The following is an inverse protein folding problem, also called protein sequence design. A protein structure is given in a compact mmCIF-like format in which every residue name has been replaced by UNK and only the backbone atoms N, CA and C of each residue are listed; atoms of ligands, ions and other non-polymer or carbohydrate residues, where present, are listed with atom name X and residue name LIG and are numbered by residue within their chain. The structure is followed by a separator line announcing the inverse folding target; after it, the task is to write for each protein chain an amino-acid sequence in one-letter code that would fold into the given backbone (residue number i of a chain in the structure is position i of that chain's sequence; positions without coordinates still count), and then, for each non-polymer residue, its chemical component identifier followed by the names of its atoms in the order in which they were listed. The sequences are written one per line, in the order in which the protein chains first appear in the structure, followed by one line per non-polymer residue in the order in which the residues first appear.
data_IF_170738726112
#
_entry.id   IF_170738726112
#
_cell.length_a   1.000
_cell.length_b   1.000
_cell.length_c   1.000
_cell.angle_alpha   90.00
_cell.angle_beta   90.00
_cell.angle_gamma   90.00
#
_symmetry.space_group_name_H-M   'P 1'
#
loop_
_entity.id
_entity.type
_entity.pdbx_description
1 polymer ?
#
# COMPACT_ATOMS: atom_id res chain seq x y z
N UNK A 1 -14.39 22.46 16.12
CA UNK A 1 -13.53 22.78 15.10
C UNK A 1 -12.60 21.75 14.37
N UNK A 2 -11.86 20.96 15.74
CA UNK A 2 -11.00 19.42 15.34
C UNK A 2 -11.95 18.65 14.12
N UNK A 3 -12.54 18.52 14.49
CA UNK A 3 -13.64 17.24 13.01
C UNK A 3 -13.79 17.74 12.04
N UNK A 4 -14.03 19.08 11.94
CA UNK A 4 -14.03 19.58 10.38
C UNK A 4 -12.69 20.16 9.88
N UNK A 5 -12.05 19.96 10.99
CA UNK A 5 -10.53 19.94 10.02
C UNK A 5 -9.76 18.34 9.79
N UNK A 6 -10.25 17.79 10.68
CA UNK A 6 -9.71 15.85 10.43
C UNK A 6 -10.53 15.61 9.10
N UNK A 7 -11.60 16.06 8.65
CA UNK A 7 -12.88 15.53 7.45
C UNK A 7 -12.14 16.30 6.55
N UNK A 8 -11.82 17.56 6.73
CA UNK A 8 -11.15 18.45 5.46
C UNK A 8 -9.84 17.83 5.10
N UNK A 9 -9.01 17.09 6.12
CA UNK A 9 -7.42 16.65 6.02
C UNK A 9 -8.00 15.73 5.18
N UNK A 10 -8.27 14.58 5.34
CA UNK A 10 -9.22 13.48 4.89
C UNK A 10 -9.78 13.68 3.57
N UNK A 11 -10.74 14.50 3.65
CA UNK A 11 -11.10 14.58 1.94
C UNK A 11 -10.37 15.07 0.98
N UNK A 12 -9.29 16.29 1.31
CA UNK A 12 -7.75 16.77 0.28
C UNK A 12 -7.34 15.30 -0.31
N UNK A 13 -7.22 14.16 0.80
CA UNK A 13 -6.38 13.09 0.38
C UNK A 13 -7.36 11.97 -0.42
N UNK A 14 -8.33 11.56 -0.07
CA UNK A 14 -8.77 11.12 -0.78
C UNK A 14 -9.59 11.35 -2.02
N UNK A 15 -10.18 12.81 -2.37
CA UNK A 15 -10.13 13.30 -3.63
C UNK A 15 -8.98 13.88 -4.29
N UNK A 16 -8.09 13.47 -4.34
CA UNK A 16 -6.44 13.90 -5.34
C UNK A 16 -5.92 12.67 -5.25
N UNK A 17 -6.27 11.22 -4.10
CA UNK A 17 -5.84 9.90 -4.66
C UNK A 17 -6.98 9.35 -5.34
N UNK A 18 -8.31 9.66 -5.55
CA UNK A 18 -9.19 9.07 -6.75
C UNK A 18 -9.32 10.19 -7.89
N UNK A 19 -8.67 11.55 -7.97
CA UNK A 19 -8.20 12.14 -9.36
C UNK A 19 -7.26 11.05 -9.75
N UNK A 20 -6.24 10.61 -9.26
CA UNK A 20 -4.80 9.90 -9.86
C UNK A 20 -5.37 8.99 -10.15
N UNK A 21 -6.18 8.07 -9.09
CA UNK A 21 -6.90 6.58 -10.09
C UNK A 21 -7.68 6.65 -10.88
N UNK A 22 -8.54 7.60 -11.29
CA UNK A 22 -9.69 7.99 -12.48
C UNK A 22 -8.88 8.20 -13.45
N UNK A 23 -7.61 8.81 -13.63
CA UNK A 23 -6.99 9.32 -14.70
C UNK A 23 -5.96 8.15 -15.23
N UNK A 24 -5.38 7.49 -14.16
CA UNK A 24 -4.07 6.40 -14.47
C UNK A 24 -3.94 5.48 -14.15
N UNK A 25 -5.56 4.90 -13.69
CA UNK A 25 -5.60 3.48 -12.78
C UNK A 25 -5.93 3.35 -11.56
N UNK A 26 -5.80 2.34 -10.72
CA UNK A 26 -5.89 1.83 -10.07
C UNK A 26 -4.76 1.41 -9.31
N UNK A 27 -4.03 0.49 -10.17
CA UNK A 27 -3.19 -0.22 -9.49
C UNK A 27 -1.79 0.86 -8.83
N UNK A 28 -1.34 0.24 -7.86
CA UNK A 28 0.28 1.11 -7.53
C UNK A 28 1.02 0.89 -8.29
N UNK A 29 1.76 1.81 -8.66
CA UNK A 29 2.71 2.00 -9.80
C UNK A 29 3.32 3.50 -9.65
N UNK A 30 4.40 3.70 -10.75
CA UNK A 30 5.05 5.04 -10.89
C UNK A 30 4.62 4.75 -12.61
N UNK A 31 4.65 6.44 -13.35
CA UNK A 31 4.36 6.77 -14.71
C UNK A 31 4.78 7.20 -15.08
N UNK A 32 5.84 7.40 -15.73
CA UNK A 32 7.19 8.72 -16.59
C UNK A 32 6.12 8.66 -18.19
N UNK A 33 5.20 9.95 -18.75
CA UNK A 33 4.68 9.71 -19.39
C UNK A 33 5.73 11.08 -20.33
N UNK A 34 5.55 11.64 -21.85
CA UNK A 34 6.62 11.82 -22.11
C UNK A 34 5.66 12.58 -23.73
N UNK A 35 5.70 13.60 -24.05
CA UNK A 35 5.42 14.33 -25.34
C UNK A 35 4.07 14.32 -25.57
N UNK A 36 3.14 13.45 -26.47
CA UNK A 36 1.86 13.91 -26.47
C UNK A 36 0.90 12.80 -25.91
N UNK A 37 1.48 12.03 -24.96
CA UNK A 37 1.09 11.64 -23.53
C UNK A 37 0.74 12.40 -22.61
N UNK A 38 1.49 13.25 -22.46
CA UNK A 38 1.63 14.42 -21.26
C UNK A 38 0.00 15.29 -21.50
N UNK A 39 -0.09 15.44 -22.44
CA UNK A 39 -1.02 16.57 -23.21
C UNK A 39 -2.42 15.87 -23.03
N UNK A 40 -2.40 14.62 -23.43
CA UNK A 40 -3.55 14.07 -23.34
C UNK A 40 -4.47 13.94 -21.84
N UNK A 41 -3.12 13.47 -20.77
CA UNK A 41 -3.45 13.31 -19.36
C UNK A 41 -3.94 14.47 -18.35
N UNK A 42 -3.17 16.01 -19.03
CA UNK A 42 -3.26 16.84 -18.33
C UNK A 42 -4.56 17.08 -19.02
N UNK A 43 -5.26 17.21 -20.14
CA UNK A 43 -6.70 17.31 -20.29
C UNK A 43 -7.66 16.64 -19.84
N UNK A 44 -7.20 15.26 -19.57
CA UNK A 44 -8.30 14.03 -18.52
C UNK A 44 -8.25 15.22 -16.74
N UNK A 45 -7.19 15.53 -16.41
CA UNK A 45 -7.26 15.90 -15.15
C UNK A 45 -7.64 17.09 -15.26
N UNK A 46 -7.70 18.20 -16.22
CA UNK A 46 -8.63 19.53 -16.38
C UNK A 46 -10.15 18.86 -16.32
N UNK A 47 -10.30 18.25 -17.44
CA UNK A 47 -11.62 17.96 -16.80
C UNK A 47 -12.29 17.47 -15.91
N UNK A 48 -11.54 16.47 -15.28
CA UNK A 48 -11.37 16.00 -13.96
C UNK A 48 -12.14 17.53 -12.95
N UNK A 49 -10.90 18.27 -12.92
CA UNK A 49 -10.69 19.55 -12.07
C UNK A 49 -12.18 20.25 -12.28
N UNK A 50 -12.47 20.25 -13.57
CA UNK A 50 -14.16 21.37 -13.77
C UNK A 50 -15.41 20.29 -13.37
N UNK A 51 -15.24 18.84 -13.59
CA UNK A 51 -16.49 17.80 -12.64
C UNK A 51 -16.13 18.10 -11.23
N UNK A 52 -15.18 18.58 -10.95
CA UNK A 52 -15.25 18.40 -9.41
C UNK A 52 -14.37 19.69 -8.64
N UNK A 53 -14.62 20.52 -9.12
CA UNK A 53 -14.10 22.31 -8.63
C UNK A 53 -13.38 22.08 -7.23
N UNK A 54 -14.03 21.56 -6.16
CA UNK A 54 -13.02 21.24 -4.40
C UNK A 54 -11.80 20.27 -5.13
N UNK A 55 -11.90 19.92 -6.27
CA UNK A 55 -10.46 19.20 -6.35
C UNK A 55 -9.04 20.19 -6.31
N UNK A 56 -9.71 21.53 -6.97
CA UNK A 56 -8.44 22.86 -7.01
C UNK A 56 -8.28 23.21 -5.66
N UNK A 57 -9.18 23.28 -4.50
CA UNK A 57 -8.94 23.66 -3.44
C UNK A 57 -8.04 22.47 -2.46
N UNK A 58 -8.60 20.89 -2.90
CA UNK A 58 -7.80 20.24 -2.53
C UNK A 58 -6.32 19.52 -2.85
N UNK A 59 -6.14 20.18 -4.05
CA UNK A 59 -4.46 19.81 -4.44
C UNK A 59 -3.66 21.37 -4.09
N UNK A 60 -2.72 20.64 -3.83
CA UNK A 60 -1.80 21.67 -3.63
C UNK A 60 -0.79 21.27 -5.07
N UNK A 61 0.19 22.54 -4.88
CA UNK A 61 1.45 22.70 -5.77
C UNK A 61 2.79 23.22 -5.37
N UNK A 62 3.89 22.17 -5.56
CA UNK A 62 5.18 23.32 -5.26
C UNK A 62 5.89 23.75 -6.06
N UNK A 63 6.37 24.96 -5.88
CA UNK A 63 7.00 26.00 -6.86
C UNK A 63 7.90 26.15 -5.48
N UNK A 64 9.77 25.62 -5.96
CA UNK A 64 10.50 26.40 -5.14
C UNK A 64 9.88 25.97 -3.53
N UNK A 65 10.63 27.16 -2.87
CA UNK A 65 9.84 26.66 -1.55
C UNK A 65 9.08 27.72 -0.80
N UNK A 66 7.95 27.48 -1.85
CA UNK A 66 6.36 27.66 -1.50
C UNK A 66 5.34 26.46 -1.90
N UNK A 67 4.97 26.59 -1.00
CA UNK A 67 3.51 25.16 -0.90
C UNK A 67 1.75 26.38 -1.25
N UNK A 68 1.34 25.89 -2.35
CA UNK A 68 0.19 26.84 -2.46
C UNK A 68 -0.65 26.08 -2.71
N UNK A 69 -2.49 26.25 -2.29
CA UNK A 69 -3.71 25.69 -3.30
C UNK A 69 -3.68 26.00 -4.83
N UNK A 70 -3.68 25.52 -5.90
CA UNK A 70 -4.13 25.84 -7.18
C UNK A 70 -5.64 26.39 -6.94
N UNK A 71 -5.77 27.60 -7.79
CA UNK A 71 -6.67 28.28 -8.21
C UNK A 71 -7.05 28.09 -9.40
N UNK A 72 -6.34 27.63 -10.41
CA UNK A 72 -6.93 26.63 -11.85
C UNK A 72 -5.95 26.14 -12.65
N UNK A 73 -6.53 25.35 -13.44
CA UNK A 73 -6.15 24.33 -14.19
C UNK A 73 -6.58 24.05 -15.31
N UNK A 74 -6.21 24.39 -16.45
CA UNK A 74 -6.67 24.21 -17.48
C UNK A 74 -5.63 24.13 -18.54
N UNK A 75 -6.24 23.09 -19.63
CA UNK A 75 -5.26 23.17 -20.86
C UNK A 75 -5.42 23.60 -21.85
N UNK A 76 -4.50 23.91 -22.83
CA UNK A 76 -5.31 24.74 -24.04
C UNK A 76 -4.23 25.35 -25.18
N UNK A 77 -4.21 24.74 -26.27
CA UNK A 77 -2.94 25.26 -27.35
C UNK A 77 -1.78 24.91 -27.08
N UNK A 78 -1.46 23.46 -26.50
CA UNK A 78 -0.25 23.01 -25.84
C UNK A 78 0.22 23.28 -24.70
N UNK A 79 -0.17 24.22 -23.81
CA UNK A 79 0.31 24.65 -22.78
C UNK A 79 -0.77 24.23 -21.37
N UNK A 80 -0.26 24.15 -20.48
CA UNK A 80 -1.28 23.66 -19.03
C UNK A 80 -1.42 25.51 -18.26
N UNK A 81 -2.30 25.91 -18.04
CA UNK A 81 -2.37 27.40 -17.65
C UNK A 81 -2.81 27.27 -15.67
N UNK A 82 -1.74 27.06 -15.29
CA UNK A 82 -1.80 26.89 -13.68
C UNK A 82 -1.89 28.32 -13.23
N UNK A 83 -2.85 29.11 -12.41
CA UNK A 83 -2.16 30.16 -11.13
C UNK A 83 -1.94 31.23 -11.86
N UNK A 84 -2.27 31.38 -13.41
CA UNK A 84 -1.44 32.78 -14.10
C UNK A 84 0.12 32.23 -14.75
N UNK A 85 0.27 31.07 -14.48
CA UNK A 85 1.63 30.71 -15.02
C UNK A 85 1.05 29.64 -16.47
N UNK A 86 1.89 30.35 -17.72
CA UNK A 86 1.86 29.33 -19.35
C UNK A 86 2.83 28.45 -19.16
N UNK A 87 2.72 27.14 -18.72
CA UNK A 87 3.62 26.20 -18.69
C UNK A 87 4.08 24.96 -19.78
N UNK A 88 5.04 24.89 -20.53
CA UNK A 88 5.39 23.91 -21.49
C UNK A 88 5.81 22.28 -20.56
N UNK A 89 4.52 21.70 -20.25
CA UNK A 89 5.34 20.18 -19.94
C UNK A 89 5.84 19.38 -20.87
N UNK A 90 7.20 19.29 -19.95
CA UNK A 90 7.98 18.35 -20.72
C UNK A 90 8.05 16.51 -20.88
N UNK A 91 7.73 16.67 -19.35
CA UNK A 91 7.34 14.98 -18.68
C UNK A 91 6.80 15.14 -17.96
N UNK A 92 6.09 14.08 -17.34
CA UNK A 92 4.91 13.91 -16.13
C UNK A 92 5.53 12.51 -15.51
N UNK A 93 5.74 12.94 -14.07
CA UNK A 93 5.70 11.53 -13.76
C UNK A 93 5.00 11.50 -12.88
N UNK A 94 4.26 10.45 -12.59
CA UNK A 94 2.73 10.22 -11.50
C UNK A 94 2.99 9.12 -10.68
N UNK A 95 3.55 9.31 -9.30
CA UNK A 95 3.27 8.11 -7.83
C UNK A 95 1.50 7.76 -7.53
N UNK A 96 1.30 6.27 -8.01
CA UNK A 96 0.36 5.91 -7.52
C UNK A 96 0.33 4.67 -6.35
N UNK A 97 0.28 4.88 -4.90
CA UNK A 97 0.89 4.87 -3.67
C UNK A 97 -0.07 3.61 -3.61
N UNK A 98 -0.58 2.92 -2.53
CA UNK A 98 -1.33 1.99 -1.93
C UNK A 98 -1.77 3.27 -0.80
N UNK A 99 -1.07 4.00 -0.40
CA UNK A 99 -1.93 4.68 0.44
C UNK A 99 -1.31 5.80 -0.10
N UNK A 100 -2.56 6.84 -0.21
CA UNK A 100 -3.29 7.85 -1.33
C UNK A 100 -2.37 9.26 -0.43
N UNK A 101 -1.72 9.30 0.42
CA UNK A 101 -1.17 10.12 1.23
C UNK A 101 0.13 10.61 0.46
N UNK A 102 0.76 9.29 -0.12
CA UNK A 102 1.68 9.43 -0.23
C UNK A 102 1.76 9.44 -2.47
N UNK A 103 0.65 9.73 -2.95
CA UNK A 103 -0.07 10.00 -4.06
C UNK A 103 0.73 11.40 -4.74
N UNK A 104 1.23 11.58 -6.09
CA UNK A 104 1.92 13.06 -6.55
C UNK A 104 1.67 12.86 -8.09
N UNK A 105 1.58 13.90 -8.42
CA UNK A 105 1.99 14.16 -10.03
C UNK A 105 3.24 15.27 -10.00
N UNK A 106 4.24 15.00 -10.39
CA UNK A 106 5.66 15.70 -10.66
C UNK A 106 5.59 16.49 -12.32
N UNK A 107 5.76 17.42 -12.68
CA UNK A 107 5.62 17.81 -13.88
C UNK A 107 6.88 18.45 -14.13
N UNK A 108 7.68 17.79 -15.20
CA UNK A 108 8.79 18.61 -15.68
C UNK A 108 8.75 19.72 -16.47
N UNK A 109 9.11 21.17 -16.22
CA UNK A 109 8.99 21.86 -17.23
C UNK A 109 9.91 22.28 -18.46
N UNK A 110 9.22 22.43 -19.54
CA UNK A 110 10.70 22.84 -20.54
C UNK A 110 10.69 24.34 -19.79
N UNK A 111 11.68 25.06 -20.40
CA UNK A 111 12.44 26.10 -20.53
C UNK A 111 11.97 26.67 -22.02
N UNK A 112 11.50 27.97 -22.01
CA UNK A 112 11.21 28.38 -23.45
C UNK A 112 12.14 28.63 -24.44
N UNK A 113 13.23 29.60 -23.38
CA UNK A 113 14.39 29.87 -23.79
C UNK A 113 15.86 29.19 -23.70
N UNK A 114 16.05 28.10 -22.86
CA UNK A 114 16.71 27.33 -22.58
C UNK A 114 16.01 25.66 -22.79
N UNK A 115 16.21 24.31 -23.20
CA UNK A 115 15.60 23.22 -22.93
C UNK A 115 16.36 22.25 -21.28
N UNK A 116 17.66 23.11 -21.89
CA UNK A 116 18.61 22.18 -20.48
C UNK A 116 18.66 22.84 -19.59
N UNK A 117 18.75 22.57 -18.00
CA UNK A 117 19.15 23.33 -16.98
C UNK A 117 20.96 23.62 -16.80
N UNK A 118 20.56 25.09 -16.62
CA UNK A 118 22.59 24.94 -16.06
C UNK A 118 22.42 25.86 -15.13
N UNK A 119 23.04 25.82 -14.11
CA UNK A 119 23.28 26.21 -12.77
C UNK A 119 23.66 27.90 -12.62
N UNK A 120 23.92 28.32 -13.49
CA UNK A 120 24.17 29.99 -13.73
C UNK A 120 23.21 30.20 -13.97
N UNK A 121 21.79 29.87 -14.27
CA UNK A 121 20.07 30.49 -14.98
C UNK A 121 19.44 30.52 -13.47
N UNK A 122 19.98 30.20 -12.66
CA UNK A 122 19.28 29.94 -11.07
C UNK A 122 19.74 30.90 -10.06
N UNK A 123 19.00 31.73 -9.12
CA UNK A 123 19.71 32.03 -8.03
C UNK A 123 19.52 31.04 -6.73
N UNK A 124 20.67 31.01 -6.85
CA UNK A 124 20.70 30.09 -5.26
C UNK A 124 20.82 30.76 -3.95
N UNK A 125 19.73 29.98 -3.28
CA UNK A 125 19.07 30.39 -1.84
C UNK A 125 20.07 29.71 -0.38
N UNK A 126 20.97 30.65 -0.08
CA UNK A 126 20.72 30.63 1.66
C UNK A 126 21.40 31.74 2.68
N UNK A 127 21.20 33.04 2.01
CA UNK A 127 21.90 34.51 2.82
C UNK A 127 22.85 34.82 1.82
N UNK A 128 22.54 34.91 0.46
CA UNK A 128 23.64 35.32 -0.54
C UNK A 128 24.76 34.69 -1.14
N UNK A 129 24.42 33.67 -2.48
CA UNK A 129 25.61 33.71 -3.14
C UNK A 129 26.20 33.81 -3.95
N UNK A 130 27.38 33.85 -4.21
CA UNK A 130 28.53 34.69 -5.16
C UNK A 130 28.49 33.82 -6.07
N UNK A 131 28.42 34.47 -7.43
CA UNK A 131 28.56 33.84 -8.71
C UNK A 131 30.08 32.53 -8.56
N UNK A 132 31.33 32.47 -7.63
CA UNK A 132 32.00 31.75 -7.43
C UNK A 132 32.05 30.56 -6.33
N UNK A 133 31.25 30.59 -5.84
CA UNK A 133 30.47 29.47 -5.02
C UNK A 133 30.26 28.59 -5.40
N UNK A 134 30.84 26.94 -5.31
CA UNK A 134 30.10 25.56 -5.54
C UNK A 134 29.21 25.50 -5.49
N UNK A 135 27.98 24.71 -6.11
CA UNK A 135 26.72 24.32 -5.85
C UNK A 135 26.84 23.20 -4.96
N UNK A 136 26.18 22.97 -3.92
CA UNK A 136 26.33 21.74 -2.91
C UNK A 136 24.61 21.47 -3.41
N UNK A 137 24.10 20.63 -3.87
CA UNK A 137 22.91 19.45 -4.48
C UNK A 137 22.27 19.17 -2.97
N UNK A 138 23.26 18.95 -1.87
CA UNK A 138 22.74 18.24 -0.59
C UNK A 138 22.20 19.32 0.44
N UNK A 139 22.35 20.83 -0.01
CA UNK A 139 21.73 21.69 0.89
C UNK A 139 21.44 23.14 0.25
N UNK A 140 21.64 23.38 -0.95
CA UNK A 140 21.20 24.11 -1.72
C UNK A 140 19.56 24.24 -2.54
N UNK A 141 19.23 25.40 -2.90
CA UNK A 141 17.56 25.85 -3.24
C UNK A 141 17.90 26.89 -3.75
N UNK A 142 16.81 27.18 -4.68
CA UNK A 142 17.15 28.31 -5.66
C UNK A 142 15.22 28.89 -5.50
N UNK A 143 15.68 30.35 -5.97
CA UNK A 143 14.22 31.75 -6.44
C UNK A 143 13.89 31.26 -7.23
N UNK A 144 12.16 30.96 -7.42
CA UNK A 144 11.73 30.73 -8.84
C UNK A 144 11.46 31.82 -9.61
N UNK A 145 11.69 32.95 -9.54
CA UNK A 145 11.77 34.49 -9.97
C UNK A 145 12.53 34.77 -11.12
N UNK A 146 13.42 34.42 -10.98
CA UNK A 146 14.22 34.34 -12.14
C UNK A 146 14.57 33.22 -12.95
N UNK A 147 13.37 32.03 -12.50
CA UNK A 147 12.94 31.53 -14.52
C UNK A 147 11.88 31.69 -15.27
N UNK A 148 11.47 32.88 -14.36
CA UNK A 148 9.75 33.11 -15.30
C UNK A 148 10.06 34.23 -16.03
N UNK A 149 9.83 34.41 -16.92
CA UNK A 149 9.68 35.58 -18.46
C UNK A 149 7.88 36.22 -17.95
N UNK A 150 7.59 37.10 -18.56
CA UNK A 150 6.52 37.65 -18.93
C UNK A 150 5.74 37.63 -20.04
N UNK A 151 4.14 36.79 -20.11
CA UNK A 151 3.71 37.00 -21.11
C UNK A 151 2.77 38.23 -21.21
N UNK A 152 2.27 38.85 -20.12
CA UNK A 152 1.80 39.94 -19.94
C UNK A 152 1.76 40.49 -18.49
N UNK A 153 0.61 41.20 -18.04
CA UNK A 153 0.70 41.75 -16.68
C UNK A 153 0.59 40.28 -15.63
N UNK A 154 -0.60 39.70 -16.62
CA UNK A 154 -1.19 38.67 -15.48
C UNK A 154 -0.76 37.30 -15.90
N UNK A 155 0.03 37.07 -16.45
CA UNK A 155 0.71 35.55 -17.40
C UNK A 155 1.83 35.51 -17.28
N UNK A 156 2.66 34.44 -16.79
CA UNK A 156 4.34 34.17 -16.92
C UNK A 156 4.29 33.18 -17.81
N UNK A 157 5.80 32.52 -18.12
CA UNK A 157 5.92 31.36 -18.80
C UNK A 157 7.38 31.09 -18.15
N UNK A 158 7.68 30.23 -18.41
CA UNK A 158 8.95 29.77 -17.58
C UNK A 158 10.38 29.92 -19.13
N UNK A 159 11.31 30.54 -19.03
CA UNK A 159 12.37 30.54 -19.86
C UNK A 159 13.14 29.36 -19.44
N UNK A 160 13.54 28.95 -18.33
CA UNK A 160 14.50 27.87 -17.88
C UNK A 160 13.64 26.42 -18.06
N UNK A 161 13.97 25.11 -17.67
CA UNK A 161 13.38 23.82 -17.04
C UNK A 161 13.48 24.62 -15.78
N UNK A 162 11.78 23.40 -14.97
CA UNK A 162 11.58 23.53 -13.79
C UNK A 162 11.10 22.37 -13.51
N UNK A 163 11.10 21.91 -12.08
CA UNK A 163 10.43 21.13 -11.48
C UNK A 163 8.80 21.38 -10.66
N UNK A 164 7.82 21.00 -10.80
CA UNK A 164 6.90 21.45 -9.94
C UNK A 164 6.35 19.74 -9.45
N UNK A 165 5.44 19.83 -7.94
CA UNK A 165 4.83 18.52 -7.80
C UNK A 165 3.36 19.10 -6.98
N UNK A 166 2.58 18.35 -7.59
CA UNK A 166 1.23 18.21 -7.32
C UNK A 166 0.98 17.22 -6.21
N UNK A 167 0.18 17.48 -4.89
CA UNK A 167 0.24 16.46 -4.11
C UNK A 167 -1.39 16.97 -3.50
N UNK A 168 -2.08 16.04 -2.57
CA UNK A 168 -3.02 16.69 -1.93
C UNK A 168 -2.39 17.69 -0.79
N UNK A 169 -3.20 18.72 -0.56
CA UNK A 169 -2.85 19.64 0.56
C UNK A 169 -3.05 18.85 1.78
N UNK A 170 -3.09 17.86 1.85
CA UNK A 170 -2.12 17.20 3.60
C UNK A 170 -1.97 16.10 2.33
N UNK A 171 -1.21 15.69 2.00
CA UNK A 171 -0.24 14.56 1.29
C UNK A 171 0.90 14.77 2.18
N UNK A 172 2.07 13.61 1.82
CA UNK A 172 2.85 13.51 2.58
C UNK A 172 4.16 14.69 2.34
N UNK A 173 4.08 15.59 1.81
CA UNK A 173 5.22 16.94 1.87
C UNK A 173 3.90 18.10 2.89
N UNK A 174 3.08 17.80 3.28
CA UNK A 174 2.16 18.64 4.08
C UNK A 174 1.88 18.22 5.39
N UNK A 175 2.66 17.39 5.94
CA UNK A 175 2.26 16.16 7.14
C UNK A 175 4.05 16.26 7.38
N UNK A 176 4.88 17.04 7.41
CA UNK A 176 5.55 17.24 8.41
C UNK A 176 6.76 16.05 8.23
N UNK A 177 6.33 15.10 7.02
CA UNK A 177 7.41 14.07 6.72
C UNK A 177 8.75 14.36 6.21
N UNK A 178 8.84 15.38 5.60
CA UNK A 178 10.14 16.15 4.95
C UNK A 178 9.62 17.19 5.02
N UNK A 179 10.71 18.59 5.04
CA UNK A 179 10.76 19.85 4.90
C UNK A 179 10.68 20.30 3.46
N UNK A 180 10.03 21.52 3.56
CA UNK A 180 10.10 22.42 2.17
C UNK A 180 11.24 22.45 1.21
N UNK A 181 11.85 22.82 2.45
CA UNK A 181 13.56 22.97 1.52
C UNK A 181 14.38 21.40 1.22
N UNK A 182 13.76 20.80 1.78
CA UNK A 182 14.44 18.94 1.47
C UNK A 182 13.56 18.67 0.22
N UNK A 183 12.49 18.91 -0.07
CA UNK A 183 11.83 18.60 -1.40
C UNK A 183 12.12 19.37 -2.42
N UNK A 184 12.29 20.50 -1.97
CA UNK A 184 13.10 21.56 -3.17
C UNK A 184 14.07 21.14 -3.78
N UNK A 185 15.29 20.80 -2.17
CA UNK A 185 16.58 20.37 -2.96
C UNK A 185 16.68 18.93 -3.59
N UNK A 186 15.74 17.99 -3.32
CA UNK A 186 15.02 16.59 -4.08
C UNK A 186 14.67 16.87 -5.71
N UNK A 187 14.05 17.85 -5.99
CA UNK A 187 13.35 18.50 -7.08
C UNK A 187 14.31 18.86 -8.04
N UNK A 188 16.08 19.83 -7.24
CA UNK A 188 16.58 20.80 -8.13
C UNK A 188 17.40 19.30 -8.21
N UNK A 189 17.74 18.60 -7.46
CA UNK A 189 18.66 17.01 -7.90
C UNK A 189 18.21 16.87 -8.96
N UNK A 190 17.00 16.42 -8.64
CA UNK A 190 16.19 15.89 -9.92
C UNK A 190 16.28 16.47 -11.34
N UNK A 191 16.24 17.63 -11.40
CA UNK A 191 16.36 18.53 -12.85
C UNK A 191 17.48 18.66 -12.96
N UNK A 192 18.52 18.69 -12.40
CA UNK A 192 20.15 18.09 -12.40
C UNK A 192 20.62 17.17 -13.26
N UNK A 193 19.61 16.04 -12.96
CA UNK A 193 20.04 14.97 -13.20
C UNK A 193 21.14 13.89 -12.48
N UNK A 194 21.00 15.05 -11.03
CA UNK A 194 21.73 13.78 -9.84
C UNK A 194 21.25 12.87 -9.71
N UNK A 195 19.49 12.95 -9.86
CA UNK A 195 19.08 11.54 -9.18
C UNK A 195 17.97 11.07 -10.50
N UNK A 196 17.91 9.80 -10.17
CA UNK A 196 16.83 9.55 -11.21
C UNK A 196 15.25 9.38 -10.68
N UNK A 197 13.84 9.38 -11.23
CA UNK A 197 13.33 9.16 -11.11
C UNK A 197 13.34 8.10 -9.90
N UNK A 198 13.77 7.10 -9.90
CA UNK A 198 13.48 5.84 -8.88
C UNK A 198 13.78 6.33 -7.64
N UNK A 199 15.27 6.76 -7.35
CA UNK A 199 15.86 7.73 -6.20
C UNK A 199 14.79 8.42 -5.72
N UNK A 200 14.18 9.35 -6.49
CA UNK A 200 13.22 10.25 -6.10
C UNK A 200 12.18 9.36 -5.43
N UNK A 201 11.78 8.60 -5.80
CA UNK A 201 10.37 7.78 -5.23
C UNK A 201 10.70 7.35 -3.84
N UNK A 202 12.05 6.52 -4.19
CA UNK A 202 12.43 5.73 -2.99
C UNK A 202 13.16 6.74 -1.96
N UNK A 203 13.34 8.18 -2.22
CA UNK A 203 13.37 9.05 -0.87
C UNK A 203 12.19 9.41 -0.45
N UNK A 204 10.97 9.72 -1.36
CA UNK A 204 9.81 10.16 -1.27
C UNK A 204 9.02 9.06 0.09
N UNK A 205 9.22 8.08 -0.79
CA UNK A 205 8.88 6.35 0.54
C UNK A 205 9.16 6.67 1.39
N UNK A 206 10.52 6.51 1.86
CA UNK A 206 11.23 7.00 3.21
C UNK A 206 10.26 6.86 4.62
N UNK A 207 9.55 7.41 4.55
CA UNK A 207 8.35 7.31 6.03
C UNK A 207 7.71 5.21 5.93
N UNK A 208 7.39 5.23 4.51
CA UNK A 208 7.28 3.64 4.38
C UNK A 208 8.02 2.93 4.99
N UNK A 209 9.75 2.91 4.27
CA UNK A 209 10.46 2.34 4.49
C UNK A 209 11.24 1.89 6.03
N UNK A 210 11.39 3.16 6.62
CA UNK A 210 11.40 3.12 8.07
C UNK A 210 10.39 2.52 8.79
N UNK A 211 9.16 2.22 8.50
CA UNK A 211 7.69 1.63 9.08
C UNK A 211 8.70 0.14 8.91
N UNK A 212 8.69 -0.21 7.78
CA UNK A 212 9.01 -1.71 7.12
C UNK A 212 10.12 -1.96 7.82
N UNK A 213 11.57 -1.27 8.26
CA UNK A 213 12.39 -1.50 8.80
C UNK A 213 12.56 -1.81 10.49
N UNK A 214 11.38 -0.75 10.84
CA UNK A 214 10.95 -1.45 12.42
C UNK A 214 10.07 -2.94 12.16
N UNK A 215 9.35 -3.31 11.57
CA UNK A 215 8.76 -4.02 11.45
C UNK A 215 9.21 -5.66 10.88
N UNK A 216 11.32 -5.60 10.23
CA UNK A 216 11.71 -5.90 10.07
C UNK A 216 12.73 -6.89 11.13
N UNK A 217 12.44 -5.35 11.98
CA UNK A 217 13.86 -5.57 13.02
C UNK A 217 12.67 -6.38 14.28
N UNK A 218 11.30 -6.05 14.20
CA UNK A 218 10.66 -7.08 15.32
C UNK A 218 10.72 -8.34 14.64
N UNK A 219 10.65 -8.78 13.84
CA UNK A 219 10.85 -10.15 12.61
C UNK A 219 11.65 -10.83 12.93
N UNK A 220 13.11 -9.91 13.28
CA UNK A 220 14.23 -10.49 13.75
C UNK A 220 14.39 -10.76 15.30
N UNK A 221 13.76 -10.07 15.57
CA UNK A 221 13.31 -10.26 17.70
C UNK A 221 13.12 -11.60 17.60
N UNK A 222 11.82 -12.03 17.09
CA UNK A 222 10.76 -13.15 17.03
C UNK A 222 11.64 -14.36 17.13
N UNK A 223 12.64 -14.36 15.73
CA UNK A 223 13.59 -15.63 15.50
C UNK A 223 14.47 -15.75 16.63
N UNK A 224 14.89 -14.85 17.46
CA UNK A 224 15.72 -14.91 19.10
C UNK A 224 15.22 -15.68 19.92
N UNK A 225 13.73 -14.79 20.04
CA UNK A 225 12.92 -14.65 21.59
C UNK A 225 11.20 -14.84 20.63
N UNK A 226 11.13 -16.20 20.15
CA UNK A 226 9.56 -16.13 19.68
C UNK A 226 8.60 -16.04 20.94
N UNK A 227 8.63 -16.11 22.07
CA UNK A 227 8.02 -16.27 23.51
C UNK A 227 8.17 -14.51 24.02
N UNK A 228 8.47 -13.83 23.63
CA UNK A 228 8.83 -12.48 24.22
C UNK A 228 8.46 -11.41 22.97
N UNK A 229 7.85 -11.63 22.26
CA UNK A 229 7.11 -10.39 21.24
C UNK A 229 6.62 -9.41 22.02
N UNK A 230 5.85 -9.51 22.68
CA UNK A 230 5.12 -8.36 23.75
C UNK A 230 6.39 -7.51 24.62
N UNK A 231 7.63 -7.91 24.26
CA UNK A 231 8.92 -6.83 25.10
C UNK A 231 9.20 -6.10 23.82
N UNK A 232 8.89 -6.24 22.46
CA UNK A 232 9.49 -5.15 21.56
C UNK A 232 8.29 -4.50 21.49
N UNK A 233 8.93 -3.21 20.99
CA UNK A 233 7.65 -2.03 20.86
C UNK A 233 6.69 -2.32 19.71
N UNK A 234 6.98 -2.99 18.36
CA UNK A 234 5.84 -3.33 17.54
C UNK A 234 5.51 -4.85 17.70
N UNK A 235 5.77 -5.55 18.66
CA UNK A 235 5.17 -5.97 19.40
C UNK A 235 3.98 -5.69 20.32
N UNK A 236 4.18 -4.86 21.15
CA UNK A 236 3.08 -4.18 22.14
C UNK A 236 2.21 -3.33 21.10
N UNK A 237 2.84 -2.69 19.56
CA UNK A 237 1.67 -1.98 19.03
C UNK A 237 0.90 -2.91 18.24
N UNK A 238 1.16 -3.76 17.38
CA UNK A 238 0.39 -4.39 16.90
C UNK A 238 -0.78 -5.06 17.97
N UNK A 239 -0.35 -5.35 19.26
CA UNK A 239 -1.47 -6.05 20.45
C UNK A 239 -2.43 -5.11 20.72
N UNK A 240 -1.47 -3.73 20.99
CA UNK A 240 -2.70 -2.99 21.20
C UNK A 240 -3.59 -2.71 20.08
N UNK A 241 -3.31 -2.51 19.07
CA UNK A 241 -4.50 -1.97 17.82
C UNK A 241 -5.00 -3.08 17.04
N UNK A 242 -4.35 -4.60 17.28
CA UNK A 242 -4.99 -5.15 16.14
C UNK A 242 -6.42 -5.43 16.31
N UNK A 243 -7.16 -5.34 17.15
CA UNK A 243 -9.17 -5.05 17.43
C UNK A 243 -9.66 -4.21 16.58
N UNK A 244 -8.46 -3.47 16.12
CA UNK A 244 -8.90 -1.72 15.13
C UNK A 244 -8.40 -2.16 13.57
N UNK A 245 -7.73 -3.36 13.18
CA UNK A 245 -7.23 -4.11 12.08
C UNK A 245 -8.57 -4.32 11.29
N UNK A 246 -8.73 -4.06 9.68
CA UNK A 246 -9.86 -4.61 9.33
C UNK A 246 -10.66 -6.05 9.30
N UNK A 247 -11.81 -6.14 9.43
CA UNK A 247 -12.26 -7.31 10.26
C UNK A 247 -13.66 -7.07 8.75
N UNK A 248 -14.21 -8.81 8.71
CA UNK A 248 -15.21 -8.47 8.18
C UNK A 248 -16.09 -9.73 8.76
N UNK A 249 -17.36 -10.18 8.56
CA UNK A 249 -18.47 -11.07 8.70
C UNK A 249 -18.14 -11.93 7.57
N UNK A 250 -18.38 -13.30 7.75
CA UNK A 250 -18.08 -14.45 6.41
C UNK A 250 -19.94 -14.88 6.81
N UNK A 251 -20.52 -14.58 5.94
CA UNK A 251 -22.36 -15.33 5.83
C UNK A 251 -22.11 -15.87 4.10
N UNK A 252 -23.02 -17.31 4.42
CA UNK A 252 -23.40 -18.04 3.35
C UNK A 252 -22.25 -18.30 2.66
N UNK A 253 -21.14 -18.21 2.42
CA UNK A 253 -19.61 -18.81 1.62
C UNK A 253 -19.07 -20.05 2.19
N UNK A 254 -19.24 -20.53 0.56
CA UNK A 254 -18.52 -21.44 0.68
C UNK A 254 -16.95 -22.03 0.41
N UNK A 255 -16.13 -22.58 1.14
CA UNK A 255 -15.14 -22.71 1.19
C UNK A 255 -14.39 -23.96 1.31
N UNK A 256 -13.18 -24.89 0.81
CA UNK A 256 -12.85 -26.13 0.52
C UNK A 256 -11.92 -26.59 1.82
N UNK A 257 -11.54 -27.40 1.38
CA UNK A 257 -10.28 -28.28 2.48
C UNK A 257 -10.13 -29.68 1.81
N UNK A 258 -8.49 -30.04 1.46
CA UNK A 258 -8.33 -30.82 1.56
C UNK A 258 -7.22 -32.17 2.24
N UNK A 259 -7.35 -33.07 1.81
CA UNK A 259 -6.16 -33.55 3.16
C UNK A 259 -5.58 -34.79 1.50
N UNK A 260 -4.30 -34.63 2.01
CA UNK A 260 -3.30 -35.96 1.24
C UNK A 260 -3.82 -37.09 1.34
N UNK A 261 -3.76 -38.28 0.73
CA UNK A 261 -4.79 -39.70 0.75
C UNK A 261 -3.60 -40.51 1.13
N UNK A 262 -3.79 -41.59 2.16
CA UNK A 262 -3.08 -42.35 2.30
C UNK A 262 -3.71 -43.46 1.76
N UNK A 263 -4.79 -43.44 0.91
CA UNK A 263 -5.28 -44.68 0.27
C UNK A 263 -6.29 -43.91 -1.03
N UNK A 264 -6.71 -44.53 -1.84
CA UNK A 264 -7.60 -44.09 -2.86
C UNK A 264 -8.86 -43.92 -2.56
N UNK A 265 -9.28 -43.47 -1.39
CA UNK A 265 -10.46 -43.12 -1.01
C UNK A 265 -10.82 -41.93 -0.47
N UNK A 266 -12.16 -41.21 -0.41
CA UNK A 266 -12.32 -40.34 0.73
C UNK A 266 -12.57 -40.48 1.80
N UNK A 267 -11.59 -39.08 2.36
CA UNK A 267 -11.92 -39.49 4.10
C UNK A 267 -13.63 -39.17 4.36
N UNK A 268 -13.37 -39.79 5.77
CA UNK A 268 -14.89 -39.41 6.15
C UNK A 268 -14.90 -38.07 6.50
N UNK A 269 -16.57 -37.63 7.18
CA UNK A 269 -16.37 -36.43 7.42
C UNK A 269 -16.01 -35.88 8.88
N UNK A 270 -15.81 -36.89 9.87
CA UNK A 270 -14.97 -36.62 10.97
C UNK A 270 -13.61 -36.43 10.69
N UNK A 271 -13.42 -37.21 9.49
CA UNK A 271 -11.83 -36.85 9.61
C UNK A 271 -10.98 -35.43 8.38
N UNK A 272 -12.74 -35.07 7.94
CA UNK A 272 -12.07 -33.72 7.27
C UNK A 272 -11.96 -32.21 8.30
N UNK A 273 -12.91 -32.45 9.25
CA UNK A 273 -12.83 -31.44 10.27
C UNK A 273 -11.26 -31.31 10.74
N UNK A 274 -10.77 -30.68 11.77
CA UNK A 274 -9.60 -30.36 12.32
C UNK A 274 -9.53 -31.14 13.52
N UNK A 275 -8.13 -31.46 13.15
CA UNK A 275 -7.66 -32.71 14.50
C UNK A 275 -8.05 -32.84 15.66
N UNK A 276 -8.58 -33.32 16.21
CA UNK A 276 -8.91 -33.72 17.52
C UNK A 276 -7.89 -33.19 18.38
N UNK A 277 -7.99 -31.71 18.87
CA UNK A 277 -6.88 -31.51 19.84
C UNK A 277 -6.63 -32.72 21.21
N UNK A 278 -5.23 -33.08 21.57
CA UNK A 278 -5.43 -33.60 22.44
C UNK A 278 -5.30 -35.36 22.52
N UNK A 279 -6.00 -35.91 21.71
CA UNK A 279 -5.76 -37.50 20.72
C UNK A 279 -5.05 -37.66 19.66
N UNK A 280 -4.35 -36.84 19.23
CA UNK A 280 -3.56 -37.16 17.71
C UNK A 280 -2.13 -35.97 18.08
N UNK A 281 -1.41 -35.99 17.42
CA UNK A 281 -0.22 -35.22 16.83
C UNK A 281 -0.72 -34.08 16.20
N UNK A 282 -0.60 -32.57 16.70
CA UNK A 282 -1.38 -31.17 15.53
C UNK A 282 0.25 -31.02 15.36
N UNK A 283 0.38 -31.02 14.38
CA UNK A 283 1.57 -30.27 13.92
C UNK A 283 1.50 -28.63 13.29
N UNK A 284 2.61 -27.57 13.70
CA UNK A 284 2.53 -26.34 12.80
C UNK A 284 2.00 -26.00 12.16
N UNK A 285 1.32 -24.90 11.75
CA UNK A 285 1.19 -24.34 10.79
C UNK A 285 1.74 -22.63 10.69
N UNK A 286 1.23 -21.58 9.91
CA UNK A 286 1.31 -20.29 9.72
C UNK A 286 0.66 -19.55 10.89
N UNK A 287 -0.94 -19.93 11.05
CA UNK A 287 -1.54 -19.19 12.19
C UNK A 287 -1.65 -19.81 12.89
N UNK A 288 -1.15 -21.02 13.52
CA UNK A 288 -1.30 -22.18 14.94
C UNK A 288 -0.11 -22.76 15.69
N UNK A 289 0.57 -22.83 16.52
CA UNK A 289 1.59 -23.39 17.08
C UNK A 289 1.08 -24.41 17.25
N UNK A 290 1.84 -25.58 17.61
CA UNK A 290 2.20 -26.91 17.89
C UNK A 290 1.15 -27.16 19.16
N UNK A 291 0.32 -28.08 18.86
CA UNK A 291 -0.90 -28.71 19.46
C UNK A 291 -2.09 -28.22 20.15
N UNK A 292 -2.09 -26.68 19.05
CA UNK A 292 -3.59 -26.21 18.57
C UNK A 292 -4.08 -26.54 17.36
N UNK A 293 -5.12 -26.92 17.34
CA UNK A 293 -5.91 -27.49 16.46
C UNK A 293 -6.71 -26.10 15.77
N UNK A 294 -6.88 -25.88 14.85
CA UNK A 294 -7.27 -24.61 14.11
C UNK A 294 -8.19 -25.98 12.68
N UNK A 295 -8.68 -24.62 12.10
CA UNK A 295 -9.73 -25.73 10.89
C UNK A 295 -9.19 -24.41 9.73
N UNK A 296 -8.28 -24.63 8.76
CA UNK A 296 -7.71 -24.61 7.39
C UNK A 296 -8.76 -25.12 6.58
N UNK A 297 -9.30 -23.70 5.46
CA UNK A 297 -10.38 -24.07 4.35
C UNK A 297 -9.55 -23.03 3.28
N UNK A 298 -10.09 -22.99 1.88
CA UNK A 298 -10.00 -21.94 0.88
C UNK A 298 -10.56 -21.97 0.27
N UNK A 299 -10.73 -20.82 -0.84
CA UNK A 299 -12.50 -20.27 -1.39
C UNK A 299 -12.32 -20.95 -2.45
N UNK A 300 -11.38 -21.78 -3.32
CA UNK A 300 -11.68 -22.71 -4.17
C UNK A 300 -10.82 -24.11 -4.41
N UNK A 301 -10.95 -25.21 -4.98
CA UNK A 301 -10.32 -26.38 -4.74
C UNK A 301 -8.95 -26.34 -5.25
N UNK A 302 -8.82 -25.34 -6.31
CA UNK A 302 -7.81 -25.16 -6.76
C UNK A 302 -6.69 -24.73 -5.64
N UNK A 303 -6.91 -23.79 -4.93
CA UNK A 303 -6.17 -23.13 -4.17
C UNK A 303 -5.52 -23.93 -3.02
N UNK A 304 -6.98 -24.75 -2.39
CA UNK A 304 -6.59 -26.32 -1.17
C UNK A 304 -5.60 -27.43 -1.78
N UNK A 305 -5.64 -27.56 -3.08
CA UNK A 305 -4.85 -28.81 -3.72
C UNK A 305 -3.34 -28.04 -3.72
N UNK A 306 -3.52 -26.92 -4.02
CA UNK A 306 -1.88 -26.23 -4.49
C UNK A 306 -1.46 -26.12 -2.73
N UNK A 307 -2.22 -25.20 -1.97
CA UNK A 307 -1.32 -25.38 -0.28
C UNK A 307 -1.64 -26.87 0.35
N UNK A 308 -2.31 -27.74 0.33
CA UNK A 308 -1.53 -29.13 0.91
C UNK A 308 -1.27 -29.73 -0.09
N UNK A 309 -1.10 -30.07 -1.33
CA UNK A 309 -0.91 -31.33 -1.89
C UNK A 309 0.65 -30.82 -2.65
N UNK A 310 1.18 -32.30 -2.68
CA UNK A 310 2.70 -31.54 -2.89
C UNK A 310 2.28 -32.30 -4.70
N UNK A 311 3.68 -31.32 -5.37
CA UNK A 311 3.21 -31.26 -6.93
C UNK A 311 3.19 -32.36 -7.60
N UNK A 312 4.00 -33.87 -6.67
CA UNK A 312 3.82 -34.67 -7.51
C UNK A 312 2.54 -35.82 -7.47
N UNK A 313 2.23 -35.49 -6.79
CA UNK A 313 0.28 -35.99 -6.37
C UNK A 313 -1.16 -35.33 -7.20
N UNK A 314 -1.35 -36.22 -7.45
CA UNK A 314 -2.16 -35.75 -8.68
C UNK A 314 -4.29 -35.62 -8.15
N UNK A 315 -4.27 -36.49 -7.11
CA UNK A 315 -5.54 -36.60 -6.18
C UNK A 315 -5.53 -36.43 -5.10
N UNK A 316 -6.48 -35.81 -4.28
CA UNK A 316 -6.57 -35.65 -2.79
C UNK A 316 -7.81 -36.12 -2.23
N UNK A 317 -8.52 -35.75 -1.04
CA UNK A 317 -9.43 -35.95 -0.73
C UNK A 317 -10.42 -34.35 -0.35
N UNK A 318 -10.92 -33.92 -0.81
CA UNK A 318 -11.94 -32.61 -0.66
C UNK A 318 -12.94 -32.85 -0.01
N UNK A 319 -13.45 -31.80 0.28
CA UNK A 319 -14.50 -31.85 1.53
C UNK A 319 -15.08 -29.84 1.36
N UNK A 320 -16.38 -29.90 0.98
CA UNK A 320 -17.13 -28.53 0.85
C UNK A 320 -17.73 -28.14 2.42
N UNK A 321 -17.18 -26.87 2.33
CA UNK A 321 -17.26 -26.10 4.05
C UNK A 321 -18.52 -25.12 3.45
N UNK A 322 -19.53 -25.19 4.34
CA UNK A 322 -20.64 -23.70 4.15
C UNK A 322 -20.40 -23.09 5.38
N UNK A 323 -19.83 -21.79 5.58
CA UNK A 323 -19.94 -21.32 6.36
C UNK A 323 -20.72 -20.39 6.42
N UNK A 324 -21.79 -21.06 6.98
CA UNK A 324 -23.28 -20.01 6.86
C UNK A 324 -23.03 -18.81 8.26
N UNK A 325 -22.56 -18.16 8.82
CA UNK A 325 -21.95 -16.95 9.97
C UNK A 325 -21.40 -16.95 10.78
N UNK A 326 -19.97 -16.35 10.37
CA UNK A 326 -18.86 -16.36 11.48
C UNK A 326 -18.47 -15.16 11.17
N UNK A 327 -18.61 -14.28 12.45
CA UNK A 327 -18.50 -12.34 12.51
C UNK A 327 -17.02 -12.29 13.36
N UNK A 328 -16.66 -10.86 12.94
CA UNK A 328 -15.37 -10.81 13.68
C UNK A 328 -14.50 -11.67 13.55
N UNK A 329 -13.87 -12.20 11.43
CA UNK A 329 -12.92 -12.86 11.48
C UNK A 329 -11.66 -11.47 10.74
N UNK A 330 -10.79 -11.33 11.37
CA UNK A 330 -9.54 -10.20 10.84
C UNK A 330 -8.88 -10.83 9.32
N UNK A 331 -9.35 -9.96 8.33
CA UNK A 331 -8.84 -9.42 7.12
C UNK A 331 -7.83 -9.03 7.11
N UNK A 332 -6.38 -10.14 6.67
CA UNK A 332 -5.21 -10.29 6.22
C UNK A 332 -4.47 -9.88 4.78
N UNK A 333 -6.49 -9.62 3.95
CA UNK A 333 -6.07 -10.03 2.49
C UNK A 333 -5.54 -8.47 1.97
N UNK A 334 -4.26 -9.01 0.85
CA UNK A 334 -3.98 -7.50 0.46
C UNK A 334 -5.06 -6.72 -0.40
N UNK A 335 -4.95 -5.58 0.15
CA UNK A 335 -6.02 -4.11 -0.97
C UNK A 335 -5.51 -3.20 -1.54
N UNK A 336 -5.42 -3.02 -2.33
CA UNK A 336 -4.44 -2.18 -3.60
C UNK A 336 -4.77 -0.57 -3.47
N UNK A 337 -5.57 -0.41 -2.51
CA UNK A 337 -5.89 1.15 -1.80
C UNK A 337 -6.24 1.06 -0.59
N UNK A 338 -5.74 1.70 0.19
CA UNK A 338 -5.70 2.18 1.60
C UNK A 338 -6.69 3.22 2.14
N UNK A 339 -7.71 3.09 2.50
CA UNK A 339 -8.37 3.93 3.30
C UNK A 339 -7.39 4.90 4.70
N UNK A 340 -6.82 5.72 4.05
CA UNK A 340 -5.84 6.62 5.26
C UNK A 340 -6.13 7.83 5.94
N UNK A 341 -7.58 7.90 5.98
CA UNK A 341 -8.44 9.03 6.95
C UNK A 341 -7.41 9.03 8.52
N UNK A 342 -7.35 9.73 9.13
CA UNK A 342 -6.55 10.36 10.33
C UNK A 342 -6.44 9.11 11.50
N UNK A 343 -7.55 8.75 11.72
CA UNK A 343 -8.46 7.57 12.79
C UNK A 343 -8.08 6.37 12.13
N UNK A 344 -7.73 6.40 10.85
CA UNK A 344 -7.28 4.71 10.80
C UNK A 344 -5.62 4.69 9.65
N UNK A 345 -5.09 5.97 9.67
CA UNK A 345 -3.65 6.16 9.23
C UNK A 345 -2.67 4.85 10.18
N UNK A 346 -3.14 4.73 11.33
CA UNK A 346 -1.81 3.91 12.19
C UNK A 346 -2.12 2.60 11.75
N UNK A 347 -3.63 2.13 11.86
CA UNK A 347 -4.07 0.83 11.11
C UNK A 347 -3.83 0.48 9.66
N UNK A 348 -3.76 1.19 8.69
CA UNK A 348 -3.44 1.49 7.53
C UNK A 348 -2.31 1.21 7.12
N UNK A 349 -1.33 1.40 7.91
CA UNK A 349 -0.06 1.46 7.85
C UNK A 349 0.62 0.22 8.31
N UNK A 350 0.18 -0.42 9.39
CA UNK A 350 0.05 -1.54 10.30
C UNK A 350 -0.61 -2.62 8.86
N UNK A 351 -1.47 -2.79 8.53
CA UNK A 351 -1.79 -3.75 7.56
C UNK A 351 -1.08 -3.52 6.32
N UNK A 352 -0.65 -2.32 5.45
CA UNK A 352 0.02 -2.17 4.49
C UNK A 352 1.50 -3.23 4.96
N UNK A 353 2.15 -2.74 5.94
CA UNK A 353 3.99 -3.41 6.41
C UNK A 353 3.49 -5.24 6.19
N UNK A 354 2.04 -5.28 6.98
CA UNK A 354 2.12 -6.95 7.15
C UNK A 354 1.57 -7.67 6.09
N UNK A 355 0.79 -6.58 5.18
CA UNK A 355 -0.10 -7.73 4.23
C UNK A 355 0.41 -6.94 2.80
N UNK A 356 0.78 -6.20 2.62
CA UNK A 356 1.17 -5.24 1.25
C UNK A 356 2.73 -5.49 0.93
N UNK A 357 3.65 -5.62 2.02
CA UNK A 357 5.01 -5.47 2.13
C UNK A 357 5.45 -7.11 1.91
N UNK A 358 4.29 -8.18 2.03
CA UNK A 358 4.52 -9.48 2.23
C UNK A 358 5.02 -9.85 3.83
N UNK A 359 5.09 -9.28 4.99
CA UNK A 359 5.95 -9.33 6.10
C UNK A 359 5.03 -10.97 6.51
N UNK A 360 3.88 -11.13 6.51
CA UNK A 360 3.31 -12.11 6.67
C UNK A 360 3.17 -13.20 5.78
N UNK A 361 3.58 -13.12 4.40
CA UNK A 361 3.13 -14.21 3.11
C UNK A 361 4.28 -14.38 2.86
N UNK A 362 5.97 -14.26 3.55
CA UNK A 362 6.99 -14.50 3.38
C UNK A 362 6.46 -16.38 2.90
N UNK A 363 7.99 -16.61 1.50
CA UNK A 363 7.46 -18.10 1.35
C UNK A 363 8.44 -18.45 2.02
N UNK A 364 7.77 -20.17 2.74
CA UNK A 364 8.90 -20.80 3.84
C UNK A 364 9.97 -21.54 2.42
N UNK A 365 11.55 -21.06 2.79
CA UNK A 365 12.54 -21.55 2.10
C UNK A 365 12.98 -22.61 2.37
N UNK A 366 12.77 -23.05 3.62
CA UNK A 366 12.86 -24.64 4.07
C UNK A 366 12.06 -24.76 5.44
N UNK A 367 11.59 -26.28 4.56
CA UNK A 367 9.96 -26.84 5.19
C UNK A 367 10.44 -27.10 7.13
N UNK A 368 11.90 -27.63 7.40
CA UNK A 368 12.31 -27.79 8.65
C UNK A 368 12.32 -26.68 9.35
N UNK A 369 12.70 -25.28 9.05
CA UNK A 369 12.84 -24.03 9.79
C UNK A 369 11.67 -23.25 9.18
N UNK A 370 10.92 -22.65 10.37
CA UNK A 370 9.61 -22.00 9.67
C UNK A 370 9.43 -20.93 10.29
N UNK A 371 10.78 -19.81 10.23
CA UNK A 371 10.91 -18.32 10.98
C UNK A 371 9.88 -17.83 10.24
N UNK A 372 9.26 -17.88 9.25
CA UNK A 372 7.86 -17.08 8.65
C UNK A 372 6.96 -17.44 9.16
N UNK A 373 6.94 -18.30 10.30
CA UNK A 373 5.58 -18.03 10.20
C UNK A 373 5.48 -17.56 11.78
N UNK A 374 6.52 -16.97 12.62
CA UNK A 374 6.66 -16.68 13.74
C UNK A 374 5.55 -15.39 14.21
N UNK A 375 5.66 -14.52 12.67
CA UNK A 375 4.80 -12.93 13.06
C UNK A 375 3.64 -13.35 12.96
N UNK A 376 2.86 -14.01 11.83
CA UNK A 376 1.91 -14.81 11.67
C UNK A 376 0.99 -15.51 12.78
N UNK A 377 2.12 -16.67 13.59
CA UNK A 377 1.36 -16.87 14.60
C UNK A 377 1.73 -15.59 15.77
N UNK A 378 1.92 -15.03 16.08
CA UNK A 378 2.24 -13.69 17.06
C UNK A 378 0.97 -12.90 16.93
N UNK A 379 0.56 -12.95 15.72
CA UNK A 379 -0.56 -12.03 14.72
C UNK A 379 -2.21 -12.83 15.29
N UNK A 380 -2.28 -14.27 15.21
CA UNK A 380 -2.77 -15.04 15.19
C UNK A 380 -3.40 -15.23 16.85
N UNK A 381 -2.42 -15.25 17.81
CA UNK A 381 -2.62 -14.83 19.31
C UNK A 381 -2.95 -13.95 19.99
N UNK A 382 -2.64 -12.68 18.97
CA UNK A 382 -3.18 -11.18 19.11
C UNK A 382 -4.64 -11.44 19.20
N UNK A 383 -5.21 -11.80 17.84
CA UNK A 383 -6.36 -11.98 17.21
C UNK A 383 -7.47 -12.74 18.31
N UNK A 384 -6.90 -14.01 18.63
CA UNK A 384 -7.32 -15.05 19.71
C UNK A 384 -7.33 -14.08 20.75
N UNK A 385 -6.74 -13.35 21.47
CA UNK A 385 -6.78 -12.73 22.71
C UNK A 385 -7.71 -11.47 22.78
N UNK A 386 -7.82 -10.82 21.26
CA UNK A 386 -9.03 -9.93 21.23
C UNK A 386 -10.02 -10.29 20.33
N UNK A 387 -10.51 -11.70 20.51
CA UNK A 387 -11.66 -12.43 20.13
C UNK A 387 -12.19 -12.55 19.00
N UNK A 388 -11.21 -12.48 18.16
CA UNK A 388 -11.56 -12.82 16.57
C UNK A 388 -11.96 -14.59 16.44
N UNK A 389 -12.65 -14.55 15.65
CA UNK A 389 -13.11 -16.32 15.23
C UNK A 389 -12.26 -16.91 14.29
N UNK A 390 -11.08 -16.22 13.87
CA UNK A 390 -10.67 -16.51 12.56
C UNK A 390 -9.55 -15.64 11.57
N UNK A 391 -8.92 -15.30 10.63
CA UNK A 391 -8.28 -14.72 9.62
C UNK A 391 -8.41 -15.36 8.41
N UNK A 392 -8.66 -13.92 7.53
CA UNK A 392 -8.53 -14.84 6.19
C UNK A 392 -7.47 -13.76 5.47
N UNK A 393 -6.87 -14.46 4.62
CA UNK A 393 -5.44 -14.23 4.30
C UNK A 393 -5.27 -14.75 2.73
N UNK A 394 -4.55 -13.87 1.65
CA UNK A 394 -4.31 -14.49 0.14
C UNK A 394 -3.53 -15.95 0.79
N UNK A 395 -3.94 -16.95 -0.47
CA UNK A 395 -2.69 -17.71 -0.78
C UNK A 395 -1.58 -17.08 -1.37
N UNK A 396 -0.18 -17.61 -0.61
CA UNK A 396 0.87 -17.73 -1.00
C UNK A 396 1.37 -18.17 -2.75
N UNK A 397 0.31 -19.47 -3.18
CA UNK A 397 0.41 -20.36 -3.76
C UNK A 397 -0.24 -20.32 -4.85
N UNK A 398 -1.69 -19.76 -4.83
CA UNK A 398 -2.59 -18.80 -5.90
C UNK A 398 -2.99 -17.77 -5.77
N UNK A 399 -2.82 -16.81 -6.57
CA UNK A 399 -2.39 -15.66 -6.54
C UNK A 399 -4.38 -15.39 -6.34
N UNK A 400 -4.82 -15.74 -7.10
CA UNK A 400 -6.85 -15.80 -6.54
C UNK A 400 -7.21 -16.37 -5.18
N UNK A 401 -6.52 -17.25 -4.43
CA UNK A 401 -6.82 -18.10 -3.51
C UNK A 401 -6.93 -17.39 -2.47
N UNK A 402 -8.01 -17.69 -1.54
CA UNK A 402 -7.90 -17.08 -0.29
C UNK A 402 -7.91 -17.96 0.68
N UNK A 403 -7.09 -18.06 2.01
CA UNK A 403 -7.13 -19.08 2.63
C UNK A 403 -8.28 -18.42 3.93
N UNK A 404 -9.02 -19.11 4.55
CA UNK A 404 -9.55 -19.14 5.96
C UNK A 404 -9.19 -20.06 6.91
N UNK A 405 -8.72 -19.49 7.96
CA UNK A 405 -8.32 -20.27 9.84
C UNK A 405 -9.64 -19.58 10.42
N UNK A 406 -9.92 -21.00 10.93
CA UNK A 406 -10.96 -20.72 12.06
C UNK A 406 -10.35 -21.39 13.15
N UNK A 407 -10.66 -20.30 14.82
CA UNK A 407 -9.92 -20.39 15.99
C UNK A 407 -10.88 -21.63 17.11
N UNK A 408 -12.13 -21.74 16.63
CA UNK A 408 -12.55 -22.77 17.36
C UNK A 408 -13.52 -23.38 16.20
N UNK A 409 -13.39 -24.20 15.66
CA UNK A 409 -14.48 -24.91 14.70
C UNK A 409 -15.14 -25.79 15.42
N UNK A 410 -15.24 -26.32 16.79
CA UNK A 410 -15.66 -27.53 17.66
C UNK A 410 -17.04 -26.76 17.85
N UNK A 411 -16.89 -25.06 18.35
CA UNK A 411 -17.85 -24.17 18.57
C UNK A 411 -18.78 -24.13 17.58
N UNK A 412 -18.16 -23.70 16.36
CA UNK A 412 -18.74 -23.52 15.23
C UNK A 412 -19.65 -24.46 14.20
N UNK A 413 -18.86 -25.51 14.49
CA UNK A 413 -19.55 -27.38 13.72
C UNK A 413 -20.94 -27.01 15.10
N UNK A 414 -20.84 -27.01 16.18
CA UNK A 414 -22.13 -27.23 17.80
C UNK A 414 -23.14 -26.32 17.36
N UNK A 415 -22.35 -25.03 17.18
CA UNK A 415 -23.41 -23.92 16.80
C UNK A 415 -24.09 -23.92 15.51
N UNK A 416 -23.97 -24.62 14.70
CA UNK A 416 -24.40 -24.51 13.14
C UNK A 416 -24.16 -23.36 12.12
N UNK A 417 -22.63 -22.92 12.63
CA UNK A 417 -22.19 -21.83 11.58
C UNK A 417 -21.06 -22.33 10.94
N UNK A 418 -20.99 -23.44 11.08
CA UNK A 418 -19.81 -24.24 9.81
C UNK A 418 -20.40 -25.47 9.35
N UNK A 419 -20.92 -25.57 8.50
CA UNK A 419 -21.63 -26.99 7.99
C UNK A 419 -20.86 -27.60 7.06
N UNK A 420 -20.31 -28.89 7.27
CA UNK A 420 -19.51 -29.57 5.95
C UNK A 420 -20.63 -30.34 5.01
N UNK A 421 -20.46 -29.93 3.80
CA UNK A 421 -21.68 -30.94 3.03
C UNK A 421 -21.46 -32.36 2.99
N UNK A 422 -22.20 -33.14 2.60
CA UNK A 422 -22.32 -34.19 2.57
C UNK A 422 -20.99 -34.86 1.79
N UNK A 423 -20.51 -36.02 2.08
CA UNK A 423 -19.29 -36.81 1.80
C UNK A 423 -18.46 -36.02 0.77
N UNK A 424 -17.24 -36.12 1.39
CA UNK A 424 -16.25 -35.65 0.85
C UNK A 424 -15.52 -36.87 -0.35
N UNK A 425 -14.84 -36.06 -1.20
CA UNK A 425 -14.74 -36.67 -3.06
C UNK A 425 -13.50 -36.46 -2.75
N UNK A 426 -13.14 -37.58 -4.25
CA UNK A 426 -11.59 -37.65 -4.47
C UNK A 426 -11.86 -36.67 -5.60
N UNK A 427 -10.52 -35.66 -5.71
CA UNK A 427 -10.57 -34.14 -6.72
C UNK A 427 -9.11 -34.63 -7.19
N UNK A 428 -8.71 -34.49 -8.06
CA UNK A 428 -7.94 -35.31 -9.06
C UNK A 428 -7.75 -34.09 -10.35
N UNK A 429 -6.33 -33.47 -10.03
CA UNK A 429 -6.01 -32.40 -11.42
C UNK A 429 -5.65 -33.15 -12.44
N UNK A 430 -5.39 -32.96 -13.88
CA UNK A 430 -5.11 -33.13 -15.03
C UNK A 430 -4.03 -33.23 -14.95
#
# INVERSE_FOLDING_TARGET
MDAHLSEYKDNTRKFFGKLIRDVFGFEPRYIVLEKDEVGQKLLEISKKMKETPELLHYTWWWRGGSNCPIESFDVNDGYLYMDGDRIKVKQMLVQISPIPRFDFILLNIEGEEKSQADIYDYEWAKKGYREEDEIDFDKDTFHTFRVLGKVNEKQFYYKFPYNMILTAKFGAPNNNFFSDSKLEIMLNKLMFGVISYEEFIQWYNTPLSLLKKKVDDFYSYLILNPMLGMNHEVGKLIFKNIKGLPKINIEDKVFYRARELKNMSPYSESEMWNPPAGKVPIGEGRYNHFAKSFLYLANNEETVFKEVIPPWHKTCSMARFKVVKCTNILDLRRVVHYNDDSDNLLLSLLHYILVYEGTISKHVENEYIKNEYLLPRFLADCARSNRFNGILFNSTKNPSGENLVLFDPDNLKKIGWAIMEPEPYLYSVN
#
